data_IF_356209164723
#
_entry.id   IF_356209164723
#
_cell.length_a   1.000
_cell.length_b   1.000
_cell.length_c   1.000
_cell.angle_alpha   90.00
_cell.angle_beta   90.00
_cell.angle_gamma   90.00
#
_symmetry.space_group_name_H-M   'P 1'
#
loop_
_entity.id
_entity.type
_entity.pdbx_description
1 polymer ?
#
# COMPACT_ATOMS: atom_id res chain seq x y z
N UNK A 1 14.16 34.52 2.47
CA UNK A 1 14.23 32.79 3.09
C UNK A 1 13.37 32.27 2.00
N UNK A 2 14.36 30.82 1.60
CA UNK A 2 13.19 29.80 1.05
C UNK A 2 11.74 28.99 2.19
N UNK A 3 10.96 29.07 2.42
CA UNK A 3 9.71 28.32 3.12
C UNK A 3 9.90 26.85 2.60
N UNK A 4 9.96 26.76 4.00
CA UNK A 4 10.78 25.08 4.82
C UNK A 4 9.18 23.74 4.73
N UNK A 5 9.38 23.34 3.90
CA UNK A 5 8.11 21.70 3.92
C UNK A 5 8.77 21.10 4.34
N UNK A 6 8.21 20.22 5.76
CA UNK A 6 8.39 18.54 6.11
C UNK A 6 8.02 17.73 5.52
N UNK A 7 8.33 17.03 4.74
CA UNK A 7 8.01 15.89 3.88
C UNK A 7 7.63 14.85 4.87
N UNK A 8 7.11 14.24 5.57
CA UNK A 8 6.82 12.83 6.53
C UNK A 8 6.09 11.20 5.69
N UNK A 9 7.47 10.73 5.57
CA UNK A 9 7.38 9.00 4.80
C UNK A 9 7.70 9.60 3.41
N UNK A 10 9.07 8.63 2.95
CA UNK A 10 10.01 8.36 1.98
C UNK A 10 9.45 7.37 1.31
N UNK A 11 8.10 7.13 0.98
CA UNK A 11 6.86 6.36 -0.42
C UNK A 11 7.23 6.89 -1.62
N UNK A 12 6.44 6.75 -2.56
CA UNK A 12 6.71 7.02 -3.94
C UNK A 12 5.47 8.62 -3.65
N UNK A 13 4.36 8.93 -2.65
CA UNK A 13 3.92 9.95 -2.75
C UNK A 13 4.91 11.01 -1.97
N UNK A 14 5.90 10.79 -0.89
CA UNK A 14 6.49 11.80 -0.51
C UNK A 14 7.87 11.89 -1.60
N UNK A 15 8.53 11.22 -2.34
CA UNK A 15 9.66 11.19 -3.75
C UNK A 15 8.47 12.48 -4.39
N UNK A 16 7.63 11.92 -5.22
CA UNK A 16 6.97 12.47 -5.52
C UNK A 16 6.76 13.82 -5.63
N UNK A 17 5.49 14.19 -4.45
CA UNK A 17 5.84 15.71 -3.97
C UNK A 17 7.10 16.35 -3.84
N UNK A 18 7.95 15.66 -2.99
CA UNK A 18 9.39 16.50 -2.51
C UNK A 18 9.75 16.73 -4.28
N UNK A 19 10.25 16.07 -5.40
CA UNK A 19 10.39 16.75 -6.52
C UNK A 19 9.69 18.08 -7.22
N UNK A 20 8.09 17.65 -6.73
CA UNK A 20 7.50 18.69 -7.30
C UNK A 20 7.69 20.02 -6.42
N UNK A 21 7.87 20.35 -5.00
CA UNK A 21 7.85 21.05 -4.21
C UNK A 21 9.63 21.50 -4.48
N UNK A 22 10.92 21.13 -4.61
CA UNK A 22 12.15 21.33 -5.20
C UNK A 22 11.69 22.28 -5.98
N UNK A 23 11.38 21.58 -7.30
CA UNK A 23 11.15 22.52 -8.53
C UNK A 23 10.38 23.81 -9.07
N UNK A 24 9.58 23.95 -7.73
CA UNK A 24 8.50 24.77 -7.43
C UNK A 24 9.38 25.73 -6.59
N UNK A 25 10.67 25.39 -6.43
CA UNK A 25 11.64 26.05 -5.17
C UNK A 25 11.76 26.53 -3.64
N UNK A 26 10.96 25.18 -3.28
CA UNK A 26 10.88 25.54 -1.69
C UNK A 26 12.55 25.10 -1.33
N UNK A 27 12.57 24.65 0.03
CA UNK A 27 13.34 23.97 1.09
C UNK A 27 12.71 22.75 1.83
N UNK A 28 13.11 21.53 1.03
CA UNK A 28 12.21 20.20 1.50
C UNK A 28 13.14 19.98 2.21
N UNK A 29 12.36 19.01 3.18
CA UNK A 29 13.02 18.47 4.43
C UNK A 29 12.29 17.16 4.52
N UNK A 30 12.77 16.00 3.38
CA UNK A 30 12.03 14.45 3.67
C UNK A 30 12.41 13.52 4.57
N UNK A 31 11.57 12.95 5.46
CA UNK A 31 12.01 12.29 6.16
C UNK A 31 11.47 10.58 6.25
N UNK A 32 12.00 9.43 6.49
CA UNK A 32 11.83 8.35 6.44
C UNK A 32 11.92 7.26 7.62
N UNK A 33 11.38 6.38 7.91
CA UNK A 33 11.50 5.90 9.51
C UNK A 33 12.70 4.77 8.67
N UNK A 34 12.53 4.28 7.59
CA UNK A 34 13.49 2.98 7.45
C UNK A 34 14.55 3.53 6.83
N UNK A 35 15.82 2.43 6.50
CA UNK A 35 17.18 2.89 5.86
C UNK A 35 16.91 3.13 4.58
N UNK A 36 15.85 3.13 3.82
CA UNK A 36 16.07 3.31 2.26
C UNK A 36 14.75 3.54 1.87
N UNK A 37 14.58 4.46 1.32
CA UNK A 37 13.16 5.55 0.18
C UNK A 37 12.74 4.45 -0.48
N UNK A 38 11.06 4.64 -1.02
CA UNK A 38 10.71 3.87 -1.21
C UNK A 38 8.87 3.42 -0.70
N UNK A 39 9.46 3.18 0.08
CA UNK A 39 7.88 2.43 1.16
C UNK A 39 7.82 0.88 0.92
N UNK A 40 6.43 0.82 0.14
CA UNK A 40 6.41 -0.53 -0.09
C UNK A 40 6.73 -0.23 -1.55
N UNK A 41 7.07 0.11 -2.51
CA UNK A 41 7.72 -0.01 -3.96
C UNK A 41 8.14 -0.72 -3.59
N UNK A 42 9.46 -0.62 -3.05
CA UNK A 42 10.95 -0.67 -2.47
C UNK A 42 11.06 -2.31 -2.67
N UNK A 43 10.00 -2.92 -2.37
CA UNK A 43 9.39 -4.42 -1.49
C UNK A 43 8.94 -5.17 -2.62
N UNK A 44 8.35 -4.64 -3.65
CA UNK A 44 7.41 -5.24 -4.63
C UNK A 44 8.60 -5.55 -5.95
N UNK A 45 7.97 -6.52 -7.18
CA UNK A 45 8.86 -6.54 -7.94
C UNK A 45 8.50 -6.11 -9.33
N UNK A 46 7.34 -6.36 -9.79
CA UNK A 46 6.07 -5.61 -10.49
C UNK A 46 4.94 -5.49 -10.14
N UNK A 47 4.61 -4.17 -11.61
CA UNK A 47 3.67 -3.73 -10.86
C UNK A 47 2.51 -3.80 -11.89
N UNK A 48 1.19 -4.05 -11.19
CA UNK A 48 -0.31 -4.08 -12.52
C UNK A 48 -0.48 -2.61 -12.82
N UNK A 49 -1.35 -2.97 -14.08
CA UNK A 49 -1.61 -4.06 -14.68
C UNK A 49 -0.64 -4.44 -16.07
N UNK A 50 0.36 -3.36 -16.18
CA UNK A 50 1.37 -4.26 -17.61
C UNK A 50 2.64 -4.98 -17.35
N UNK A 51 3.03 -5.48 -15.42
CA UNK A 51 4.13 -5.56 -15.21
C UNK A 51 5.15 -4.86 -15.12
N UNK A 52 4.99 -3.56 -15.21
CA UNK A 52 6.23 -2.85 -15.19
C UNK A 52 7.20 -3.22 -14.03
N UNK A 53 8.58 -2.86 -13.89
CA UNK A 53 9.39 -3.13 -12.73
C UNK A 53 9.04 -2.11 -11.65
N UNK A 54 8.75 -2.49 -10.43
CA UNK A 54 8.44 -1.51 -9.30
C UNK A 54 10.01 -0.83 -9.09
N UNK A 55 11.07 -1.30 -9.33
CA UNK A 55 12.78 -0.96 -9.19
C UNK A 55 13.00 -0.34 -9.96
N UNK A 56 12.63 -0.48 -11.37
CA UNK A 56 12.89 0.73 -12.32
C UNK A 56 11.75 2.19 -11.88
N UNK A 57 10.61 2.25 -11.55
CA UNK A 57 10.09 3.26 -11.50
C UNK A 57 10.28 4.09 -10.06
N UNK A 58 11.12 3.10 -9.26
CA UNK A 58 11.57 3.63 -7.47
C UNK A 58 12.99 4.58 -7.93
N UNK A 59 13.54 4.19 -9.30
CA UNK A 59 14.73 4.37 -9.31
C UNK A 59 14.38 5.80 -10.05
N UNK A 60 13.43 5.40 -11.12
CA UNK A 60 13.34 7.07 -11.35
C UNK A 60 12.67 8.11 -10.35
N UNK A 61 12.14 8.12 -9.42
CA UNK A 61 11.68 8.39 -8.54
C UNK A 61 12.15 9.64 -7.62
N UNK A 62 13.32 8.10 -7.27
CA UNK A 62 14.83 9.20 -6.42
C UNK A 62 15.18 9.65 -6.92
N UNK A 63 15.65 9.29 -8.92
CA UNK A 63 16.41 10.54 -9.06
C UNK A 63 15.82 11.82 -8.90
N UNK A 64 14.80 11.78 -9.39
CA UNK A 64 13.91 13.49 -9.29
C UNK A 64 14.14 14.16 -7.81
N UNK A 65 14.49 13.54 -7.21
CA UNK A 65 14.75 13.75 -5.79
C UNK A 65 15.89 14.43 -5.15
N UNK A 66 17.26 14.35 -6.38
CA UNK A 66 18.45 14.50 -5.87
C UNK A 66 18.82 16.21 -5.49
N UNK A 67 19.11 16.25 -4.30
CA UNK A 67 19.65 17.57 -3.71
C UNK A 67 18.40 17.98 -2.63
N UNK A 68 17.27 17.01 -2.76
CA UNK A 68 16.37 17.36 -1.70
C UNK A 68 17.17 16.74 -0.15
N UNK A 69 16.90 17.71 0.75
CA UNK A 69 17.45 17.00 2.33
C UNK A 69 16.45 15.94 2.47
N UNK A 70 17.25 14.68 2.42
CA UNK A 70 16.81 13.60 2.78
C UNK A 70 17.49 13.00 4.33
N UNK A 71 16.66 12.89 4.86
CA UNK A 71 17.02 11.85 6.67
C UNK A 71 16.10 9.92 6.31
N UNK A 72 16.78 9.51 6.26
CA UNK A 72 16.42 7.93 6.45
C UNK A 72 16.97 7.56 8.21
N UNK A 73 16.12 6.53 8.45
CA UNK A 73 15.64 5.79 9.86
C UNK A 73 15.49 7.12 10.83
N UNK A 74 14.77 7.84 10.50
CA UNK A 74 14.17 9.02 10.80
C UNK A 74 12.71 9.63 11.08
N UNK A 75 12.20 9.84 12.12
CA UNK A 75 10.89 9.82 12.21
C UNK A 75 10.46 10.97 13.05
N UNK A 76 9.52 10.98 13.23
CA UNK A 76 8.73 12.59 14.29
C UNK A 76 8.96 12.32 15.52
N UNK A 77 9.47 12.51 16.63
CA UNK A 77 9.41 12.33 17.82
C UNK A 77 8.31 13.44 18.62
N UNK A 78 8.53 15.04 17.76
CA UNK A 78 7.68 15.51 18.54
C UNK A 78 7.10 16.55 17.37
N UNK A 79 5.51 16.80 17.25
CA UNK A 79 5.30 17.72 16.30
C UNK A 79 4.02 18.33 17.02
N UNK A 80 4.39 20.18 16.85
CA UNK A 80 3.57 20.93 17.48
C UNK A 80 3.22 22.07 17.09
N UNK A 81 1.72 22.30 16.65
CA UNK A 81 1.50 23.69 16.11
C UNK A 81 2.51 24.94 16.42
N UNK A 82 2.88 26.10 15.79
CA UNK A 82 3.28 27.47 16.11
C UNK A 82 1.56 28.19 15.35
N UNK A 83 1.38 29.24 15.34
CA UNK A 83 1.09 29.96 14.99
C UNK A 83 0.38 29.67 13.52
N UNK A 84 1.27 29.90 12.37
CA UNK A 84 1.32 29.64 11.12
C UNK A 84 2.48 28.88 10.77
N UNK A 85 3.24 27.79 11.57
CA UNK A 85 4.23 27.22 11.29
C UNK A 85 3.90 25.99 12.21
N UNK A 86 4.78 24.78 12.09
CA UNK A 86 5.21 23.68 12.88
C UNK A 86 6.44 23.55 12.79
N UNK A 87 6.72 22.90 14.36
CA UNK A 87 7.87 22.30 14.74
C UNK A 87 7.72 21.23 15.20
N UNK A 88 8.91 20.50 14.01
CA UNK A 88 8.90 18.98 14.14
C UNK A 88 10.44 18.45 14.96
N UNK A 89 10.47 18.05 16.12
CA UNK A 89 11.43 17.61 16.68
C UNK A 89 11.41 16.29 16.03
N UNK A 90 12.77 15.59 15.42
CA UNK A 90 13.08 14.40 14.89
C UNK A 90 13.83 13.75 16.06
N UNK A 91 13.96 12.34 15.39
CA UNK A 91 14.44 11.13 16.47
C UNK A 91 15.80 11.45 16.26
N UNK A 92 16.71 11.69 15.20
CA UNK A 92 18.12 11.94 15.17
C UNK A 92 18.57 13.49 15.64
N UNK A 93 17.89 13.86 16.37
CA UNK A 93 17.99 15.39 17.43
C UNK A 93 17.63 16.37 16.74
N UNK A 94 17.54 16.65 15.01
CA UNK A 94 17.38 17.93 14.72
C UNK A 94 15.86 18.78 14.86
N UNK A 95 15.99 19.71 14.58
CA UNK A 95 14.49 20.50 14.90
C UNK A 95 14.48 21.19 13.32
N UNK A 96 13.11 20.85 13.36
CA UNK A 96 12.63 21.60 11.66
C UNK A 96 11.37 22.57 11.91
N UNK A 97 11.82 24.00 11.86
CA UNK A 97 10.70 24.71 11.50
C UNK A 97 10.24 24.56 10.19
N UNK A 98 8.67 24.32 10.03
CA UNK A 98 8.20 24.05 8.91
C UNK A 98 6.92 25.07 8.76
N UNK A 99 7.08 25.47 7.45
CA UNK A 99 6.21 26.59 6.90
C UNK A 99 4.84 26.17 6.42
N UNK A 100 4.90 24.37 6.13
CA UNK A 100 4.12 23.63 5.27
C UNK A 100 4.27 21.74 6.39
N UNK A 101 3.16 21.15 6.47
CA UNK A 101 3.79 19.83 6.69
C UNK A 101 2.73 18.50 5.40
N UNK A 102 3.60 17.77 4.89
CA UNK A 102 3.22 16.65 4.04
C UNK A 102 2.98 15.33 4.80
N UNK A 103 1.74 15.00 5.22
CA UNK A 103 1.96 13.57 5.57
C UNK A 103 1.29 12.55 4.32
N UNK A 104 2.50 11.56 3.62
CA UNK A 104 2.70 10.56 3.35
C UNK A 104 3.39 9.24 3.72
N UNK A 105 2.99 9.35 5.44
CA UNK A 105 3.12 7.90 5.75
C UNK A 105 2.48 6.67 5.19
N UNK A 106 1.79 6.41 4.23
CA UNK A 106 1.51 5.25 3.67
C UNK A 106 0.26 4.38 4.35
N UNK A 107 0.57 3.21 4.71
CA UNK A 107 -0.16 2.25 5.06
C UNK A 107 0.41 1.09 5.26
N UNK A 108 0.30 0.10 6.67
CA UNK A 108 0.59 -1.28 6.99
C UNK A 108 -0.04 -2.31 6.43
N UNK A 109 0.15 -3.37 6.06
CA UNK A 109 -0.47 -4.53 5.47
C UNK A 109 -1.44 -5.25 7.30
N UNK A 110 -2.39 -5.75 6.40
CA UNK A 110 -2.85 -6.65 7.75
C UNK A 110 -2.33 -7.85 8.15
N UNK A 111 -1.92 -7.70 9.40
CA UNK A 111 -1.43 -9.34 10.22
C UNK A 111 -2.09 -10.14 9.75
N UNK A 112 -1.49 -11.28 8.93
CA UNK A 112 -2.30 -12.52 8.70
C UNK A 112 -2.67 -13.19 9.53
N UNK A 113 -1.93 -13.05 10.45
CA UNK A 113 -1.45 -14.05 11.46
C UNK A 113 -2.77 -14.25 12.51
N UNK A 114 -3.77 -13.06 12.41
CA UNK A 114 -5.12 -12.42 13.22
C UNK A 114 -5.95 -13.40 12.01
N UNK A 115 -6.26 -14.37 11.37
CA UNK A 115 -6.72 -14.79 10.78
C UNK A 115 -6.41 -16.51 11.09
N UNK A 116 -6.55 -16.78 11.79
CA UNK A 116 -5.66 -18.35 12.44
C UNK A 116 -6.57 -19.58 11.76
N UNK A 117 -7.32 -18.97 10.79
CA UNK A 117 -8.57 -20.05 9.98
C UNK A 117 -7.69 -20.44 8.97
N UNK A 118 -6.47 -19.49 8.11
CA UNK A 118 -5.97 -19.60 7.19
C UNK A 118 -4.65 -20.48 7.78
N UNK A 119 -3.80 -20.55 8.55
CA UNK A 119 -2.72 -20.69 9.36
C UNK A 119 -1.29 -20.18 9.00
N UNK A 120 -1.55 -19.13 8.94
CA UNK A 120 -0.37 -18.49 8.46
C UNK A 120 0.51 -18.48 9.50
N UNK A 121 1.66 -18.60 9.70
CA UNK A 121 2.78 -18.68 10.43
C UNK A 121 2.98 -20.05 11.43
N UNK A 122 1.80 -20.72 10.96
CA UNK A 122 1.35 -22.10 11.59
C UNK A 122 1.72 -23.18 10.17
N UNK A 123 1.12 -23.12 9.22
CA UNK A 123 1.71 -24.14 7.75
C UNK A 123 2.97 -23.72 7.04
N UNK A 124 3.48 -24.25 6.91
CA UNK A 124 4.85 -23.85 5.97
C UNK A 124 4.36 -23.07 4.45
N UNK A 125 3.48 -23.67 4.25
CA UNK A 125 2.71 -23.65 2.64
C UNK A 125 1.77 -22.29 2.68
N UNK A 126 1.66 -21.67 3.40
CA UNK A 126 0.29 -20.36 3.58
C UNK A 126 1.77 -18.96 3.92
N UNK A 127 1.39 -18.18 3.03
CA UNK A 127 2.35 -16.80 2.98
C UNK A 127 1.57 -15.56 2.36
N UNK A 128 1.76 -14.82 2.39
CA UNK A 128 0.63 -13.44 2.01
C UNK A 128 1.50 -12.90 0.86
N UNK A 129 0.45 -12.15 -0.03
CA UNK A 129 1.23 -11.57 -1.34
C UNK A 129 2.41 -10.82 -0.96
N UNK A 130 2.85 -10.21 0.44
CA UNK A 130 3.87 -9.58 0.08
C UNK A 130 5.34 -10.22 0.55
N UNK A 131 5.07 -11.41 1.13
CA UNK A 131 5.86 -12.43 0.77
C UNK A 131 5.98 -13.08 -0.55
N UNK A 132 5.24 -13.38 -1.31
CA UNK A 132 5.20 -13.75 -3.14
C UNK A 132 5.71 -13.03 -3.41
N UNK A 133 5.89 -11.01 -3.49
CA UNK A 133 6.39 -10.43 -3.47
C UNK A 133 7.71 -9.89 -3.31
N UNK A 134 8.29 -10.54 -2.44
CA UNK A 134 9.74 -10.66 -1.97
C UNK A 134 10.50 -11.87 -2.41
N UNK A 135 9.72 -13.19 -2.78
CA UNK A 135 10.38 -14.46 -3.51
C UNK A 135 10.07 -14.47 -5.37
N UNK A 136 9.62 -13.18 -5.69
CA UNK A 136 9.34 -13.23 -7.26
C UNK A 136 11.03 -12.04 -6.99
N UNK A 137 11.07 -10.91 -6.16
CA UNK A 137 11.95 -9.89 -6.30
C UNK A 137 13.11 -10.86 -6.26
N UNK A 138 13.66 -11.31 -5.09
CA UNK A 138 15.01 -12.16 -4.89
C UNK A 138 15.05 -13.00 -5.94
N UNK A 139 14.05 -13.96 -6.65
CA UNK A 139 14.41 -15.42 -7.65
C UNK A 139 14.31 -16.38 -6.80
N UNK A 140 13.84 -16.43 -5.49
CA UNK A 140 13.57 -17.65 -4.59
C UNK A 140 12.04 -17.90 -4.45
N UNK A 141 11.58 -18.55 -5.39
CA UNK A 141 10.40 -19.21 -4.63
C UNK A 141 10.32 -20.35 -3.55
N UNK A 142 9.45 -20.23 -2.44
CA UNK A 142 9.11 -20.89 -1.78
C UNK A 142 9.12 -22.43 -1.81
N UNK A 143 8.41 -22.58 -2.95
CA UNK A 143 8.49 -24.45 -3.56
C UNK A 143 9.46 -24.73 -4.95
N UNK A 144 9.54 -25.67 -4.74
CA UNK A 144 10.00 -26.88 -5.87
C UNK A 144 8.38 -27.72 -6.96
N UNK A 145 8.45 -27.04 -8.44
CA UNK A 145 7.46 -27.70 -8.77
C UNK A 145 5.94 -27.98 -8.32
N UNK A 146 5.30 -27.06 -7.55
CA UNK A 146 4.17 -26.71 -6.93
C UNK A 146 3.16 -27.51 -8.10
N UNK A 147 2.09 -28.33 -7.84
CA UNK A 147 0.91 -28.37 -8.23
C UNK A 147 -0.06 -27.93 -8.60
N UNK A 148 -0.36 -27.42 -7.88
CA UNK A 148 -1.55 -26.37 -6.88
C UNK A 148 -1.73 -25.08 -5.65
N UNK A 149 -2.21 -24.14 -6.46
CA UNK A 149 -1.30 -22.77 -5.54
C UNK A 149 -3.03 -22.09 -5.96
N UNK A 150 -2.85 -21.67 -4.46
CA UNK A 150 -4.71 -20.73 -4.02
C UNK A 150 -3.63 -19.09 -3.77
N UNK A 151 -5.05 -18.71 -4.31
CA UNK A 151 -5.20 -17.03 -3.38
C UNK A 151 -6.25 -16.65 -3.02
N UNK A 152 -6.59 -16.30 -1.74
CA UNK A 152 -7.38 -15.84 -1.07
C UNK A 152 -7.18 -14.44 -1.27
N UNK A 153 -8.79 -13.61 -1.25
CA UNK A 153 -8.60 -12.39 -1.76
C UNK A 153 -9.48 -11.75 -0.42
N UNK A 154 -9.25 -10.68 -0.04
CA UNK A 154 -9.80 -10.02 0.96
C UNK A 154 -9.52 -9.58 2.56
N UNK A 155 -8.36 -10.93 3.06
CA UNK A 155 -7.56 -10.80 3.60
C UNK A 155 -7.56 -9.69 4.86
N UNK A 156 -8.28 -9.70 5.52
CA UNK A 156 -8.38 -8.82 6.75
C UNK A 156 -9.09 -7.09 6.49
N UNK A 157 -9.85 -7.49 5.18
CA UNK A 157 -10.81 -6.46 4.54
C UNK A 157 -11.98 -6.87 4.18
N UNK A 158 -12.51 -6.01 4.17
CA UNK A 158 -14.40 -6.64 3.95
C UNK A 158 -14.36 -7.65 4.96
N UNK A 159 -14.39 -7.16 6.15
CA UNK A 159 -14.11 -8.35 7.38
C UNK A 159 -14.34 -7.17 8.68
N UNK A 160 -15.56 -7.17 9.27
CA UNK A 160 -16.44 -6.58 10.52
C UNK A 160 -15.08 -7.49 11.73
N UNK A 161 -15.23 -8.53 11.77
CA UNK A 161 -14.45 -9.09 13.00
C UNK A 161 -12.92 -8.86 12.68
N UNK A 162 -12.73 -8.77 11.84
CA UNK A 162 -11.14 -8.21 11.57
C UNK A 162 -11.67 -6.85 11.79
N UNK A 163 -12.09 -5.77 12.30
CA UNK A 163 -12.27 -4.37 12.02
C UNK A 163 -11.88 -3.57 11.28
N UNK A 164 -12.26 -3.85 9.79
CA UNK A 164 -11.90 -3.46 8.68
C UNK A 164 -12.84 -3.56 7.72
N UNK A 165 -14.24 -3.28 7.75
CA UNK A 165 -15.25 -3.25 6.84
C UNK A 165 -14.63 -3.01 5.18
N UNK A 166 -13.60 -2.06 5.31
CA UNK A 166 -13.47 -1.30 4.11
C UNK A 166 -12.97 -2.12 3.35
N UNK A 167 -12.84 -1.89 1.76
CA UNK A 167 -11.82 -2.73 0.74
C UNK A 167 -10.57 -1.83 0.46
N UNK A 168 -9.61 -2.69 0.64
CA UNK A 168 -7.93 -2.05 -0.30
C UNK A 168 -8.08 -1.97 -1.20
N UNK A 169 -9.14 -1.83 -2.01
CA UNK A 169 -9.00 -1.40 -3.79
C UNK A 169 -8.07 -2.20 -4.54
N UNK A 170 -6.55 -2.51 -3.91
CA UNK A 170 -5.56 -3.24 -5.48
C UNK A 170 -5.61 -4.40 -4.94
N UNK A 171 -6.08 -5.33 -4.05
CA UNK A 171 -5.44 -6.75 -4.12
C UNK A 171 -5.86 -7.54 -5.17
N UNK A 172 -7.66 -7.30 -5.67
CA UNK A 172 -7.97 -8.10 -7.15
C UNK A 172 -7.05 -8.14 -8.03
N UNK A 173 -6.46 -6.61 -8.20
CA UNK A 173 -5.54 -6.34 -9.31
C UNK A 173 -4.13 -7.32 -9.02
N UNK A 174 -3.88 -6.80 -7.93
CA UNK A 174 -2.06 -7.69 -7.42
C UNK A 174 -2.29 -9.27 -7.17
N UNK A 175 -3.19 -9.35 -7.06
CA UNK A 175 -3.74 -11.18 -7.27
C UNK A 175 -3.69 -11.54 -8.33
N UNK A 176 -4.25 -10.98 -9.44
CA UNK A 176 -4.10 -11.29 -10.52
C UNK A 176 -3.18 -11.04 -10.95
N UNK A 177 -2.28 -10.66 -10.70
CA UNK A 177 -0.66 -10.48 -11.37
C UNK A 177 0.29 -11.31 -10.59
N UNK A 178 -0.09 -11.66 -9.84
CA UNK A 178 0.51 -12.53 -8.88
C UNK A 178 0.19 -14.11 -9.41
N UNK A 179 -0.88 -14.10 -9.94
CA UNK A 179 -1.29 -15.75 -10.02
C UNK A 179 -0.53 -15.60 -11.49
N UNK A 180 -0.81 -14.50 -12.35
CA UNK A 180 -0.09 -14.74 -13.69
C UNK A 180 1.75 -14.86 -13.84
N UNK A 181 1.72 -14.33 -12.88
CA UNK A 181 3.32 -14.48 -12.71
C UNK A 181 4.03 -15.89 -11.82
N UNK A 182 2.83 -16.22 -11.19
CA UNK A 182 2.76 -17.87 -11.12
C UNK A 182 3.14 -18.70 -11.89
N UNK A 183 2.21 -18.85 -12.67
CA UNK A 183 1.77 -19.40 -14.16
C UNK A 183 3.30 -19.28 -15.06
N UNK A 184 3.90 -17.95 -15.30
CA UNK A 184 5.44 -17.80 -15.75
C UNK A 184 6.36 -18.61 -15.30
N UNK A 185 6.38 -18.56 -13.54
CA UNK A 185 7.23 -19.73 -12.79
C UNK A 185 7.06 -20.70 -13.28
N UNK A 186 5.44 -21.33 -12.97
CA UNK A 186 5.12 -22.94 -12.92
C UNK A 186 4.27 -22.75 -13.55
N UNK A 187 4.73 -23.34 -14.51
CA UNK A 187 3.54 -23.58 -16.07
C UNK A 187 2.25 -24.58 -15.74
N UNK A 188 2.71 -25.71 -14.94
CA UNK A 188 2.10 -26.67 -15.27
C UNK A 188 1.19 -26.72 -14.26
N UNK A 189 1.34 -25.64 -12.97
CA UNK A 189 0.31 -25.37 -11.98
C UNK A 189 -0.78 -25.12 -12.13
N UNK A 190 -1.82 -25.91 -11.51
CA UNK A 190 -3.19 -25.47 -11.12
C UNK A 190 -3.14 -23.99 -10.29
N UNK A 191 -3.61 -22.92 -11.06
CA UNK A 191 -4.02 -21.69 -10.12
C UNK A 191 -5.15 -21.49 -9.71
N UNK A 192 -5.77 -21.07 -8.60
CA UNK A 192 -7.03 -20.77 -7.59
C UNK A 192 -7.01 -19.52 -6.76
N UNK A 193 -8.14 -18.74 -7.38
CA UNK A 193 -8.17 -17.31 -6.74
C UNK A 193 -9.86 -17.55 -6.28
N UNK A 194 -10.02 -17.36 -4.73
CA UNK A 194 -10.92 -17.35 -4.35
C UNK A 194 -11.47 -15.72 -3.78
N UNK A 195 -12.37 -15.73 -4.19
CA UNK A 195 -12.97 -14.28 -4.54
C UNK A 195 -14.70 -14.03 -3.87
N UNK A 196 -14.76 -12.59 -3.17
CA UNK A 196 -16.32 -12.43 -3.14
C UNK A 196 -16.58 -11.67 -3.78
N UNK A 197 -16.06 -10.96 -4.49
CA UNK A 197 -16.20 -9.98 -5.85
C UNK A 197 -15.30 -9.77 -6.40
N UNK A 198 -14.37 -9.19 -7.50
CA UNK A 198 -13.72 -9.26 -8.30
C UNK A 198 -13.82 -7.76 -8.94
N UNK A 199 -13.03 -7.12 -8.22
CA UNK A 199 -13.08 -5.24 -8.55
C UNK A 199 -11.55 -5.14 -9.34
N UNK A 200 -11.75 -5.26 -11.29
CA UNK A 200 -10.52 -4.87 -11.73
C UNK A 200 -11.17 -3.60 -12.26
N UNK A 201 -11.43 -2.36 -11.53
CA UNK A 201 -11.94 -1.54 -12.63
C UNK A 201 -10.37 -0.63 -12.66
N UNK A 202 -10.10 0.09 -14.30
CA UNK A 202 -9.33 0.99 -14.15
C UNK A 202 -8.65 0.66 -16.09
N UNK A 203 -8.31 1.26 -16.59
CA UNK A 203 -7.66 1.19 -18.06
C UNK A 203 -6.61 0.04 -17.84
N UNK A 204 -6.74 -0.96 -18.90
CA UNK A 204 -6.25 -2.37 -19.25
C UNK A 204 -6.61 -3.95 -17.59
N UNK A 205 -6.80 -3.02 -17.43
CA UNK A 205 -7.28 -4.22 -15.09
C UNK A 205 -8.34 -5.47 -16.03
N UNK A 206 -8.65 -4.72 -17.19
CA UNK A 206 -9.51 -6.16 -17.37
C UNK A 206 -9.17 -6.74 -18.40
N UNK A 207 -8.33 -6.40 -19.01
CA UNK A 207 -7.39 -7.12 -19.68
C UNK A 207 -5.88 -7.63 -19.52
N UNK A 208 -5.54 -7.40 -18.13
CA UNK A 208 -5.29 -8.99 -16.90
C UNK A 208 -6.08 -9.96 -17.14
N UNK A 209 -7.24 -9.15 -16.57
CA UNK A 209 -8.56 -10.37 -16.10
C UNK A 209 -8.36 -11.17 -17.15
N UNK A 210 -8.09 -11.32 -18.18
CA UNK A 210 -9.30 -12.40 -19.57
C UNK A 210 -8.03 -12.70 -19.88
N UNK A 211 -6.43 -12.08 -19.80
CA UNK A 211 -5.36 -12.76 -20.05
C UNK A 211 -5.28 -14.19 -19.24
N UNK A 212 -5.68 -13.65 -17.62
CA UNK A 212 -5.02 -14.64 -16.45
C UNK A 212 -6.43 -15.77 -16.65
N UNK A 213 -7.68 -15.43 -17.32
CA UNK A 213 -8.53 -16.78 -17.67
C UNK A 213 -8.09 -17.36 -19.38
N UNK A 214 -7.78 -16.88 -19.98
CA UNK A 214 -7.74 -17.35 -21.40
C UNK A 214 -6.63 -18.38 -21.53
N UNK A 215 -5.38 -16.91 -21.55
CA UNK A 215 -3.97 -17.89 -21.48
C UNK A 215 -3.71 -18.42 -20.71
N UNK A 216 -3.45 -18.10 -19.79
CA UNK A 216 -3.50 -18.43 -18.08
C UNK A 216 -4.17 -20.07 -17.37
N UNK A 217 -5.37 -20.42 -17.92
CA UNK A 217 -6.03 -20.91 -17.19
C UNK A 217 -6.39 -21.54 -15.81
N UNK A 218 -6.32 -19.81 -15.32
CA UNK A 218 -6.04 -19.24 -13.57
C UNK A 218 -7.87 -19.79 -13.55
N UNK A 219 -8.56 -20.53 -12.79
CA UNK A 219 -9.28 -20.49 -12.02
C UNK A 219 -10.20 -19.31 -10.88
N UNK A 220 -11.33 -19.12 -11.18
CA UNK A 220 -11.47 -17.90 -10.22
C UNK A 220 -12.76 -18.67 -9.85
N UNK A 221 -13.06 -18.77 -8.44
CA UNK A 221 -13.81 -19.41 -7.38
C UNK A 221 -14.57 -18.52 -6.42
N UNK A 222 -15.92 -17.65 -6.57
CA UNK A 222 -16.80 -16.92 -6.10
C UNK A 222 -16.86 -17.72 -4.91
N UNK A 223 -16.52 -17.22 -3.65
CA UNK A 223 -17.14 -17.37 -2.03
C UNK A 223 -15.39 -17.23 -1.58
N UNK A 224 -15.96 -17.56 -0.36
CA UNK A 224 -15.38 -17.26 0.71
C UNK A 224 -14.67 -18.55 1.54
N UNK A 225 -13.36 -18.56 1.31
CA UNK A 225 -12.54 -19.33 2.08
C UNK A 225 -13.14 -19.85 3.47
N UNK A 226 -13.89 -20.64 3.72
CA UNK A 226 -14.33 -20.83 5.61
C UNK A 226 -12.52 -21.48 6.63
N UNK A 227 -11.88 -22.45 5.97
CA UNK A 227 -10.71 -23.10 6.80
C UNK A 227 -10.12 -23.65 5.73
N UNK A 228 -8.51 -23.75 6.24
CA UNK A 228 -7.52 -24.03 5.92
C UNK A 228 -6.81 -25.39 6.40
N UNK A 229 -6.89 -26.67 6.56
CA UNK A 229 -5.92 -27.36 7.51
C UNK A 229 -4.65 -27.91 6.72
N UNK A 230 -3.98 -28.18 7.32
CA UNK A 230 -2.58 -28.88 6.52
C UNK A 230 -2.92 -30.45 6.91
N UNK A 231 -2.53 -30.92 5.35
CA UNK A 231 -2.72 -32.82 5.44
C UNK A 231 -1.55 -33.13 5.75
N UNK A 232 -1.13 -34.83 6.37
CA UNK A 232 -0.77 -35.50 6.98
C UNK A 232 0.75 -35.32 5.86
N UNK A 233 0.70 -35.36 4.50
CA UNK A 233 1.42 -35.48 3.35
C UNK A 233 2.42 -33.87 3.27
N UNK A 234 1.83 -32.69 4.31
CA UNK A 234 2.28 -31.41 4.37
C UNK A 234 1.49 -30.57 2.91
N UNK A 235 0.39 -31.21 2.13
CA UNK A 235 -0.64 -30.18 1.74
C UNK A 235 -1.19 -29.51 2.67
N UNK A 236 -1.97 -28.63 1.88
CA UNK A 236 -3.08 -27.67 2.57
C UNK A 236 -4.36 -28.03 1.93
N UNK A 237 -5.50 -28.65 2.80
CA UNK A 237 -6.55 -28.86 2.32
C UNK A 237 -7.43 -27.80 2.85
N UNK A 238 -8.05 -26.77 1.70
CA UNK A 238 -8.56 -25.58 1.82
C UNK A 238 -9.93 -25.69 1.34
N UNK A 239 -11.15 -25.59 2.35
CA UNK A 239 -12.70 -25.61 2.00
C UNK A 239 -12.97 -23.98 1.77
N UNK A 240 -14.08 -24.20 0.86
CA UNK A 240 -14.92 -22.86 0.28
C UNK A 240 -15.95 -23.43 0.11
N UNK A 241 -16.96 -22.20 -0.34
CA UNK A 241 -17.83 -22.46 -0.88
C UNK A 241 -17.88 -21.60 -2.37
N UNK A 242 -18.44 -22.47 -3.01
CA UNK A 242 -18.53 -21.85 -4.85
C UNK A 242 -20.25 -21.11 -4.81
N UNK A 243 -20.26 -20.11 -4.60
CA UNK A 243 -21.35 -19.17 -4.43
C UNK A 243 -22.10 -19.41 -6.02
N UNK A 244 -21.53 -19.37 -6.84
CA UNK A 244 -22.35 -19.37 -8.44
C UNK A 244 -23.20 -21.09 -8.72
N UNK A 245 -22.16 -21.99 -8.16
CA UNK A 245 -22.90 -23.57 -7.90
C UNK A 245 -23.59 -23.60 -6.96
N UNK A 246 -23.48 -22.95 -5.81
CA UNK A 246 -23.90 -23.05 -4.81
C UNK A 246 -23.71 -24.85 -4.18
N UNK A 247 -22.39 -24.85 -3.47
CA UNK A 247 -21.99 -26.10 -3.41
C UNK A 247 -20.73 -26.12 -2.74
N UNK A 248 -20.74 -26.44 -1.49
CA UNK A 248 -18.99 -26.55 -1.00
C UNK A 248 -18.46 -27.51 -1.69
N UNK A 249 -17.22 -26.86 -1.95
CA UNK A 249 -15.74 -27.16 -2.61
C UNK A 249 -14.87 -27.57 -1.37
N UNK A 250 -14.18 -28.43 -1.77
CA UNK A 250 -12.31 -28.60 -0.93
C UNK A 250 -11.46 -28.45 -2.09
N UNK A 251 -10.28 -28.07 -1.94
CA UNK A 251 -9.12 -27.90 -3.28
C UNK A 251 -7.92 -28.36 -2.21
N UNK A 252 -7.14 -28.83 -2.79
CA UNK A 252 -5.88 -29.45 -1.72
C UNK A 252 -4.86 -28.73 -2.84
N UNK A 253 -3.69 -27.90 -2.13
CA UNK A 253 -3.14 -27.21 -2.38
C UNK A 253 -1.69 -26.97 -2.20
N UNK A 254 -0.32 -27.15 -2.61
CA UNK A 254 0.62 -26.95 -1.92
C UNK A 254 1.15 -25.67 -1.70
N UNK A 255 0.46 -24.07 -2.16
CA UNK A 255 0.90 -23.36 -1.65
C UNK A 255 -0.55 -22.64 -1.52
N UNK A 256 -0.65 -21.42 -0.66
CA UNK A 256 -1.98 -20.69 0.22
C UNK A 256 -1.51 -19.58 -0.26
N UNK A 257 -1.68 -18.08 -0.74
CA UNK A 257 -1.21 -17.19 -0.82
C UNK A 257 -2.39 -15.98 -0.04
N UNK A 258 -2.48 -15.34 1.12
CA UNK A 258 -3.44 -14.45 1.44
C UNK A 258 -3.00 -13.03 1.10
N UNK A 259 -4.08 -12.71 0.49
CA UNK A 259 -4.02 -10.94 -0.30
C UNK A 259 -4.25 -10.29 1.31
N UNK A 260 -3.29 -9.83 2.07
CA UNK A 260 -3.62 -9.28 3.06
C UNK A 260 -4.01 -7.96 2.94
N UNK A 261 -4.53 -6.79 3.41
CA UNK A 261 -5.32 -6.10 3.17
C UNK A 261 -4.41 -4.85 3.70
N UNK A 262 -4.96 -3.45 3.26
CA UNK A 262 -3.99 -2.14 3.51
C UNK A 262 -5.23 -1.95 5.15
N UNK A 263 -3.99 -1.47 6.22
CA UNK A 263 -4.34 -0.54 6.99
C UNK A 263 -3.84 0.78 7.64
N UNK A 264 -4.33 1.87 8.20
CA UNK A 264 -3.84 2.70 8.14
C UNK A 264 -2.08 2.48 9.01
N UNK A 265 -1.13 3.36 8.52
CA UNK A 265 -0.16 2.78 9.18
C UNK A 265 0.15 3.65 10.51
N UNK A 266 0.58 2.98 11.40
CA UNK A 266 0.77 3.44 12.79
C UNK A 266 2.04 4.59 13.00
N UNK A 267 3.21 4.36 12.03
CA UNK A 267 4.08 6.06 11.80
C UNK A 267 3.14 6.55 12.04
N UNK A 268 1.92 6.77 10.95
CA UNK A 268 1.00 7.92 10.58
C UNK A 268 0.28 8.35 11.84
N UNK A 269 -0.48 7.36 11.91
CA UNK A 269 -1.31 7.64 13.52
C UNK A 269 -0.43 8.32 14.66
N UNK A 270 0.77 7.92 15.43
CA UNK A 270 1.54 8.62 15.92
C UNK A 270 1.74 10.24 15.77
N UNK A 271 2.00 10.49 14.82
CA UNK A 271 2.06 11.71 13.73
C UNK A 271 0.77 12.60 14.18
N UNK A 272 -0.31 11.63 13.96
CA UNK A 272 -1.99 12.34 13.99
C UNK A 272 -2.24 12.76 15.39
N UNK A 273 -1.63 11.72 16.35
CA UNK A 273 -2.38 11.70 17.41
C UNK A 273 -1.38 13.19 18.50
N UNK A 274 -0.23 13.75 17.94
CA UNK A 274 0.27 14.57 18.36
C UNK A 274 0.06 15.86 18.39
N UNK A 275 -1.00 16.32 17.02
CA UNK A 275 -1.50 17.03 16.43
C UNK A 275 -3.45 17.11 16.59
N UNK A 276 -3.85 15.97 17.28
CA UNK A 276 -5.22 15.81 16.54
C UNK A 276 -5.70 15.51 15.30
N UNK A 277 -4.74 15.06 14.62
CA UNK A 277 -5.39 14.68 13.41
C UNK A 277 -6.24 14.11 13.21
N UNK A 278 -7.69 14.00 12.74
CA UNK A 278 -9.06 13.54 12.31
C UNK A 278 -8.94 12.29 11.42
N UNK A 279 -9.79 11.14 11.94
CA UNK A 279 -9.75 9.58 11.07
C UNK A 279 -11.26 9.68 10.56
N UNK A 280 -11.36 9.14 9.31
CA UNK A 280 -12.31 8.33 9.35
C UNK A 280 -12.88 7.11 9.92
N UNK A 281 -13.98 5.88 9.88
CA UNK A 281 -14.14 4.87 11.14
C UNK A 281 -12.88 3.69 10.24
N UNK A 282 -12.60 3.75 9.23
CA UNK A 282 -11.45 3.03 8.87
C UNK A 282 -10.18 2.82 9.76
N UNK A 283 -10.09 4.26 10.41
CA UNK A 283 -8.70 5.01 10.58
C UNK A 283 -8.03 5.25 9.79
N UNK A 284 -8.01 5.85 8.70
CA UNK A 284 -7.42 6.51 7.69
C UNK A 284 -7.42 7.79 7.78
N UNK A 285 -6.67 8.57 7.59
CA UNK A 285 -7.00 10.07 7.80
C UNK A 285 -8.27 10.71 7.04
N UNK A 286 -8.80 11.10 7.68
CA UNK A 286 -9.98 12.59 7.16
C UNK A 286 -9.55 13.57 5.93
N UNK A 287 -9.67 13.75 5.50
CA UNK A 287 -9.25 15.09 4.78
C UNK A 287 -10.62 16.29 5.08
N UNK A 288 -10.26 17.29 4.39
CA UNK A 288 -10.95 18.36 4.65
C UNK A 288 -12.52 17.95 4.31
N UNK A 289 -12.26 18.14 2.84
CA UNK A 289 -13.35 17.79 2.09
C UNK A 289 -12.91 16.39 1.16
N UNK A 290 -13.98 15.36 1.35
CA UNK A 290 -13.42 14.30 0.57
C UNK A 290 -13.73 14.72 -0.69
N UNK A 291 -14.07 15.55 -1.82
CA UNK A 291 -14.52 15.61 -3.12
C UNK A 291 -13.56 17.01 -3.60
N UNK A 292 -13.53 17.90 -3.03
CA UNK A 292 -12.87 18.86 -3.37
C UNK A 292 -11.43 19.41 -2.81
N UNK A 293 -11.21 18.58 -1.67
CA UNK A 293 -9.96 19.24 -0.77
C UNK A 293 -9.37 18.03 -0.26
N UNK A 294 -9.27 16.98 -0.79
CA UNK A 294 -8.73 15.37 -0.18
C UNK A 294 -7.54 16.09 0.21
N UNK A 295 -6.46 16.52 -0.41
CA UNK A 295 -5.16 16.51 0.06
C UNK A 295 -5.25 17.67 1.23
N UNK A 296 -6.01 18.11 1.66
CA UNK A 296 -6.00 19.28 2.74
C UNK A 296 -6.46 18.22 4.28
N UNK A 297 -5.79 18.98 4.98
CA UNK A 297 -6.32 18.54 6.55
C UNK A 297 -7.42 19.23 7.34
N UNK A 298 -7.86 19.42 7.92
CA UNK A 298 -8.63 20.17 8.99
C UNK A 298 -7.55 21.62 9.59
N UNK A 299 -6.42 21.33 9.54
CA UNK A 299 -5.13 21.86 10.35
C UNK A 299 -4.76 23.06 8.88
N UNK A 300 -4.72 23.97 9.37
CA UNK A 300 -3.97 24.72 8.52
C UNK A 300 -2.16 24.73 8.26
N UNK A 301 -2.08 24.54 7.00
CA UNK A 301 -0.81 24.34 6.24
C UNK A 301 -0.54 23.15 6.26
N UNK A 302 -0.95 21.98 6.97
CA UNK A 302 -0.82 20.41 7.01
C UNK A 302 -1.88 19.82 5.86
N UNK A 303 -1.05 19.15 5.11
CA UNK A 303 -1.63 18.04 3.90
C UNK A 303 -1.55 16.57 4.04
N UNK A 304 -2.11 16.30 2.80
CA UNK A 304 -2.13 14.65 2.76
C UNK A 304 -1.76 14.48 1.85
N UNK A 305 -0.75 12.95 1.50
CA UNK A 305 -0.85 12.74 -0.12
C UNK A 305 -0.88 10.81 -0.25
N UNK A 306 -1.73 10.00 -0.87
CA UNK A 306 -0.93 9.07 -0.72
C UNK A 306 -2.13 8.26 0.10
N UNK A 307 -1.21 6.80 0.40
CA UNK A 307 -1.82 5.87 0.98
C UNK A 307 -2.49 6.41 2.69
N UNK A 308 -2.14 6.90 2.77
CA UNK A 308 -2.25 7.62 4.66
C UNK A 308 -3.84 7.87 4.53
N UNK A 309 -4.33 8.32 3.63
CA UNK A 309 -6.36 8.80 3.56
C UNK A 309 -7.05 7.98 2.96
N UNK A 310 -6.19 6.57 2.70
CA UNK A 310 -7.23 5.05 2.04
C UNK A 310 -6.04 4.63 1.01
N UNK A 311 -7.40 3.23 0.95
CA UNK A 311 -6.35 2.48 0.10
C UNK A 311 -6.37 2.91 -1.68
N UNK A 312 -5.23 2.96 -2.52
CA UNK A 312 -4.60 3.58 -3.13
C UNK A 312 -3.62 2.83 -4.40
N UNK A 313 -4.62 3.19 -5.33
CA UNK A 313 -3.11 2.82 -6.94
C UNK A 313 -2.13 4.02 -6.60
N UNK A 314 -0.76 3.11 -7.27
CA UNK A 314 0.37 4.23 -7.64
C UNK A 314 0.09 5.28 -8.50
N UNK A 315 -0.73 4.97 -9.51
CA UNK A 315 -0.85 6.58 -10.31
C UNK A 315 -2.06 7.42 -9.39
N UNK A 316 -2.83 6.68 -9.02
CA UNK A 316 -3.48 7.77 -7.77
C UNK A 316 -2.81 8.01 -6.97
N UNK A 317 -1.82 7.59 -6.17
CA UNK A 317 -0.65 7.94 -5.33
C UNK A 317 0.34 9.58 -5.50
N UNK A 318 0.77 9.11 -7.01
CA UNK A 318 2.15 10.18 -7.60
C UNK A 318 0.85 11.11 -7.86
N UNK A 319 -0.82 11.19 -8.75
CA UNK A 319 -1.27 11.94 -8.90
C UNK A 319 -1.71 12.87 -7.70
N UNK A 320 -2.18 12.14 -6.56
CA UNK A 320 -2.47 12.96 -5.24
C UNK A 320 -1.11 14.31 -4.70
N UNK A 321 0.17 13.00 -4.99
CA UNK A 321 1.05 14.17 -4.65
C UNK A 321 1.49 15.18 -5.42
N UNK A 322 1.47 14.76 -6.80
CA UNK A 322 1.49 16.56 -7.18
C UNK A 322 0.56 17.74 -7.02
N UNK A 323 -1.35 17.22 -6.48
CA UNK A 323 -1.96 18.19 -6.22
C UNK A 323 -1.64 18.34 -4.92
N UNK A 324 -1.07 17.91 -3.84
CA UNK A 324 -0.55 18.24 -2.55
C UNK A 324 0.63 19.32 -2.40
N UNK A 325 1.01 19.30 -3.69
CA UNK A 325 2.65 19.96 -4.20
C UNK A 325 1.96 21.37 -4.29
N UNK A 326 1.16 21.59 -5.32
CA UNK A 326 0.30 22.49 -5.67
C UNK A 326 -0.43 23.28 -4.80
N UNK A 327 -1.19 22.54 -4.08
CA UNK A 327 -1.72 22.86 -2.58
C UNK A 327 -1.03 23.55 -1.91
N UNK A 328 0.00 22.84 -1.47
CA UNK A 328 1.18 23.62 -0.62
C UNK A 328 1.54 24.82 -0.99
N UNK A 329 2.22 25.17 -2.65
CA UNK A 329 2.16 26.63 -3.18
C UNK A 329 1.57 27.08 -2.99
N UNK A 330 0.18 27.27 -3.53
CA UNK A 330 -0.77 27.74 -3.09
C UNK A 330 -1.30 28.47 -1.79
N UNK A 331 -1.17 27.37 -0.77
CA UNK A 331 -1.50 27.60 0.89
C UNK A 331 0.20 29.21 1.40
N UNK A 332 1.82 28.66 0.94
CA UNK A 332 2.27 29.22 0.79
C UNK A 332 2.65 30.62 0.79
N UNK A 333 1.90 30.91 -0.88
CA UNK A 333 1.87 32.16 -1.78
C UNK A 333 0.66 32.90 -1.00
N UNK A 334 -0.96 32.75 -0.36
CA UNK A 334 -1.50 33.21 0.32
C UNK A 334 -0.95 33.70 1.67
N UNK A 335 -0.44 33.28 2.53
CA UNK A 335 0.08 33.18 3.52
C UNK A 335 1.14 34.74 3.50
N UNK A 336 1.77 34.59 1.99
CA UNK A 336 2.97 35.45 2.03
C UNK A 336 2.72 36.91 1.69
N UNK A 337 1.51 37.42 1.07
CA UNK A 337 1.01 37.86 0.40
C UNK A 337 0.51 38.86 1.78
N UNK A 338 0.00 38.39 2.65
CA UNK A 338 -0.62 39.23 4.22
C UNK A 338 0.00 39.77 4.86
N UNK A 339 1.39 39.69 4.69
CA UNK A 339 2.69 40.14 5.03
C UNK A 339 3.42 41.56 4.72
#
# INVERSE_FOLDING_TARGET
>A
MKNNILVIGGGPAGLEASANLKRMGYNVILIEKESKLGGHLAKWDRLFPDGVSARKTLEALTDEIRGVNCFTETQVQSLNILDKSYNAILSNGITVLADAVLLSSGFDLFKAEKKEEYGYGIYEGVITNADLEKAFREKKMPLNEPRAIGFVHCVGSRDEKAGNPACSKVCCATAVKQACEIKEVYPNADVYCFYMDLRMFGRHYEDLYLKAQKEFGIRFIRGRVSEVAEMADGRLQVKAEDTLSSKPIRVTLDMLVLMAGMRPSEAGRSVGRQINLTTEDDGFFSSEDNLLAIQKSKLPGFFYAGACTGPKTLPDTLHEARSAALEIDRYIKENTREK
#
